data_IF_426152855181
#
_entry.id   IF_426152855181
#
_cell.length_a   1.000
_cell.length_b   1.000
_cell.length_c   1.000
_cell.angle_alpha   90.00
_cell.angle_beta   90.00
_cell.angle_gamma   90.00
#
_symmetry.space_group_name_H-M   'P 1'
#
loop_
_entity.id
_entity.type
_entity.pdbx_description
1 polymer ?
#
# COMPACT_ATOMS: atom_id res chain seq x y z
N UNK A 1 15.27 36.33 -6.32
CA UNK A 1 14.45 35.00 -5.88
C UNK A 1 15.13 33.83 -6.93
N UNK A 2 16.18 33.77 -7.88
CA UNK A 2 17.15 32.02 -8.06
C UNK A 2 17.69 32.04 -7.22
N UNK A 3 18.13 33.04 -5.92
CA UNK A 3 19.29 31.89 -5.47
C UNK A 3 18.63 30.75 -3.98
N UNK A 4 17.28 31.40 -3.79
CA UNK A 4 17.35 29.97 -3.12
C UNK A 4 16.44 28.33 -3.81
N UNK A 5 16.14 29.05 -5.27
CA UNK A 5 15.51 28.13 -6.06
C UNK A 5 16.27 26.63 -6.05
N UNK A 6 17.69 26.58 -6.59
CA UNK A 6 18.45 25.92 -7.23
C UNK A 6 18.61 24.71 -5.89
N UNK A 7 19.14 25.23 -4.46
CA UNK A 7 19.65 24.65 -3.47
C UNK A 7 18.34 23.73 -2.83
N UNK A 8 16.96 24.25 -2.92
CA UNK A 8 15.97 23.71 -2.77
C UNK A 8 15.34 22.32 -3.58
N UNK A 9 15.06 22.76 -5.26
CA UNK A 9 15.78 21.86 -5.99
C UNK A 9 16.33 20.32 -5.63
N UNK A 10 17.14 21.11 -5.28
CA UNK A 10 18.21 19.60 -4.71
C UNK A 10 17.86 18.77 -3.84
N UNK A 11 17.28 19.39 -2.51
CA UNK A 11 16.61 19.18 -1.36
C UNK A 11 15.21 18.20 -2.26
N UNK A 12 14.78 18.86 -2.55
CA UNK A 12 13.49 18.18 -3.08
C UNK A 12 13.64 16.89 -3.77
N UNK A 13 14.49 16.86 -4.90
CA UNK A 13 14.90 15.54 -5.62
C UNK A 13 15.62 14.55 -4.46
N UNK A 14 16.38 14.86 -3.66
CA UNK A 14 16.82 14.31 -2.36
C UNK A 14 15.77 13.49 -1.70
N UNK A 15 14.55 14.26 -1.39
CA UNK A 15 13.72 13.66 -0.55
C UNK A 15 12.97 12.58 -1.19
N UNK A 16 12.39 12.85 -2.78
CA UNK A 16 11.91 11.80 -3.83
C UNK A 16 12.90 10.86 -3.32
N UNK A 17 13.86 10.81 -3.90
CA UNK A 17 14.76 9.98 -3.80
C UNK A 17 14.91 8.79 -2.43
N UNK A 18 14.61 9.48 -1.56
CA UNK A 18 14.97 9.09 -0.18
C UNK A 18 13.56 7.83 0.25
N UNK A 19 12.58 8.95 -0.16
CA UNK A 19 11.16 8.43 -0.06
C UNK A 19 11.44 6.94 -1.25
N UNK A 20 12.04 6.76 -2.01
CA UNK A 20 11.78 5.71 -2.98
C UNK A 20 11.99 5.04 -2.74
N UNK A 21 13.50 4.73 -1.55
CA UNK A 21 13.74 3.62 -1.17
C UNK A 21 13.52 3.38 0.23
N UNK A 22 13.04 4.26 0.63
CA UNK A 22 12.23 3.75 2.00
C UNK A 22 11.09 3.03 1.46
N UNK A 23 10.72 2.48 0.09
CA UNK A 23 9.65 2.21 -0.26
C UNK A 23 7.92 2.72 0.12
N UNK A 24 7.86 4.23 0.38
CA UNK A 24 6.66 4.70 1.09
C UNK A 24 5.75 4.72 0.02
N UNK A 25 6.54 4.47 -1.44
CA UNK A 25 5.35 4.44 -2.77
C UNK A 25 4.92 2.99 -2.72
N UNK A 26 5.15 1.67 -2.19
CA UNK A 26 4.96 0.33 -2.57
C UNK A 26 3.90 0.23 -2.28
N UNK A 27 3.11 -0.28 -2.98
CA UNK A 27 1.43 -1.07 -2.64
C UNK A 27 1.26 -1.41 -1.26
N UNK A 28 2.68 -2.51 -0.61
CA UNK A 28 2.27 -2.95 0.48
C UNK A 28 2.01 -2.27 1.38
N UNK A 29 2.35 -0.79 1.13
CA UNK A 29 1.59 0.69 2.46
C UNK A 29 0.73 0.84 2.16
N UNK A 30 -0.04 0.62 1.00
CA UNK A 30 -1.19 0.82 1.38
C UNK A 30 -2.48 1.27 2.44
N UNK A 31 -2.05 0.43 3.46
CA UNK A 31 -2.31 0.27 5.13
C UNK A 31 -2.02 1.50 5.30
N UNK A 32 -2.95 2.51 5.89
CA UNK A 32 -2.47 3.55 6.83
C UNK A 32 -2.63 2.64 8.64
N UNK A 33 -1.57 1.95 8.39
CA UNK A 33 -1.08 1.18 9.34
C UNK A 33 0.33 1.81 10.47
N UNK A 34 0.55 1.33 11.70
CA UNK A 34 1.43 2.11 12.19
C UNK A 34 2.53 2.10 11.54
N UNK A 35 3.24 0.76 10.93
CA UNK A 35 4.23 0.67 10.01
C UNK A 35 3.99 1.66 9.15
N UNK A 36 3.22 2.17 8.55
CA UNK A 36 3.52 2.85 7.41
C UNK A 36 4.11 4.40 8.02
N UNK A 37 2.93 4.67 9.60
CA UNK A 37 3.22 5.83 9.83
C UNK A 37 4.96 6.27 10.60
N UNK A 38 5.41 4.92 11.13
CA UNK A 38 6.96 4.69 11.70
C UNK A 38 7.98 5.10 10.57
N UNK A 39 7.69 4.21 9.46
CA UNK A 39 8.06 4.67 7.96
C UNK A 39 8.49 6.04 8.03
N UNK A 40 7.23 6.54 7.52
CA UNK A 40 7.14 7.80 7.03
C UNK A 40 7.90 9.21 8.34
N UNK A 41 7.63 8.74 9.21
CA UNK A 41 8.45 9.35 10.27
C UNK A 41 10.32 9.19 10.54
N UNK A 42 10.18 7.95 10.35
CA UNK A 42 12.26 7.85 9.96
C UNK A 42 12.07 8.33 8.71
N UNK A 43 11.75 8.60 7.49
CA UNK A 43 11.95 8.86 6.59
C UNK A 43 11.93 10.68 6.59
N UNK A 44 10.80 11.09 7.19
CA UNK A 44 11.09 12.78 7.67
C UNK A 44 12.64 13.21 8.29
N UNK A 45 12.82 12.17 9.23
CA UNK A 45 13.94 12.89 10.54
C UNK A 45 14.91 12.59 9.43
N UNK A 46 14.86 11.70 8.80
CA UNK A 46 16.37 11.02 8.52
C UNK A 46 16.44 12.23 6.71
N UNK A 47 15.47 12.32 5.88
CA UNK A 47 15.47 13.48 5.11
C UNK A 47 15.76 14.92 6.15
N UNK A 48 15.65 15.35 7.03
CA UNK A 48 15.51 16.68 7.72
C UNK A 48 16.73 16.30 8.34
N UNK A 49 17.73 15.67 8.67
CA UNK A 49 18.87 15.43 9.35
C UNK A 49 20.18 15.70 7.89
N UNK A 50 20.02 15.12 7.12
CA UNK A 50 20.75 15.36 5.68
C UNK A 50 20.31 16.80 4.85
N UNK A 51 19.31 17.33 4.98
CA UNK A 51 18.81 18.52 4.29
C UNK A 51 19.75 19.63 5.23
N UNK A 52 19.24 19.53 6.90
CA UNK A 52 20.37 20.30 7.57
C UNK A 52 21.58 20.52 7.33
N UNK A 53 22.40 18.59 7.49
CA UNK A 53 23.85 19.16 7.12
C UNK A 53 24.11 19.48 6.02
N UNK A 54 23.55 19.56 4.80
CA UNK A 54 23.76 19.85 3.66
C UNK A 54 24.16 21.64 3.53
N UNK A 55 22.94 21.69 4.07
CA UNK A 55 22.79 23.15 4.31
C UNK A 55 23.77 24.26 4.97
N UNK A 56 24.74 23.57 6.60
CA UNK A 56 25.44 23.42 6.87
C UNK A 56 26.57 23.47 6.37
N UNK A 57 27.16 22.31 5.79
CA UNK A 57 28.02 22.11 5.04
C UNK A 57 28.35 22.76 3.54
N UNK A 58 27.21 23.34 3.19
CA UNK A 58 27.84 24.09 1.95
C UNK A 58 27.50 25.97 2.10
N UNK A 59 28.54 26.27 2.68
CA UNK A 59 27.98 27.77 2.98
C UNK A 59 27.76 28.67 1.74
N UNK A 60 28.23 28.22 0.46
CA UNK A 60 28.09 28.45 -1.23
C UNK A 60 26.48 29.67 -1.00
N UNK A 61 26.04 29.10 -0.25
CA UNK A 61 24.63 29.37 -0.48
C UNK A 61 24.16 30.45 0.35
N UNK A 62 24.62 30.65 1.35
CA UNK A 62 24.60 31.83 2.08
C UNK A 62 23.16 31.89 3.19
N UNK A 63 22.59 30.82 2.72
CA UNK A 63 21.48 30.41 3.58
C UNK A 63 21.36 29.86 5.25
N UNK A 64 20.31 30.57 5.81
CA UNK A 64 20.13 30.14 7.17
C UNK A 64 18.74 29.31 7.24
N UNK A 65 18.42 28.20 6.79
CA UNK A 65 17.08 28.01 6.08
C UNK A 65 16.11 27.16 7.17
N UNK A 66 16.56 27.76 8.26
CA UNK A 66 15.83 27.12 9.80
C UNK A 66 14.48 27.36 10.04
N UNK A 67 13.43 28.58 9.50
CA UNK A 67 12.64 28.32 9.32
C UNK A 67 12.31 27.57 8.06
N UNK A 68 12.38 28.73 6.85
CA UNK A 68 12.07 28.30 6.05
C UNK A 68 12.47 26.28 5.84
N UNK A 69 13.32 25.49 6.53
CA UNK A 69 13.54 24.34 6.02
C UNK A 69 12.11 23.49 7.10
N UNK A 70 12.03 24.54 8.60
CA UNK A 70 10.76 23.78 8.96
C UNK A 70 9.31 24.28 8.59
N UNK A 71 9.25 25.12 7.44
CA UNK A 71 7.91 25.16 6.83
C UNK A 71 7.95 24.23 5.76
N UNK A 72 8.96 23.73 4.84
CA UNK A 72 9.18 23.17 3.80
C UNK A 72 8.59 21.64 4.43
N UNK A 73 9.25 20.85 5.49
CA UNK A 73 9.25 19.98 6.36
C UNK A 73 7.63 19.82 6.84
N UNK A 74 7.30 20.56 7.35
CA UNK A 74 5.58 20.89 7.52
C UNK A 74 4.34 20.50 6.26
N UNK A 75 4.71 21.44 5.48
CA UNK A 75 4.18 21.51 4.16
C UNK A 75 3.98 20.20 3.54
N UNK A 76 5.16 19.62 3.13
CA UNK A 76 5.63 18.69 2.36
C UNK A 76 4.96 17.50 3.17
N UNK A 77 5.23 17.17 4.42
CA UNK A 77 4.64 16.42 5.13
C UNK A 77 3.06 16.37 5.27
N UNK A 78 2.78 17.22 5.50
CA UNK A 78 1.08 17.38 5.51
C UNK A 78 0.49 17.01 4.29
N UNK A 79 1.37 17.68 2.65
CA UNK A 79 0.85 16.99 1.52
C UNK A 79 1.13 15.58 1.38
N UNK A 80 1.80 15.00 1.91
CA UNK A 80 2.46 13.41 1.44
C UNK A 80 1.67 12.51 2.30
N UNK A 81 0.76 13.06 3.61
CA UNK A 81 0.01 12.18 4.69
C UNK A 81 -1.39 12.80 3.93
N UNK A 82 -1.98 14.06 3.46
CA UNK A 82 -2.92 13.98 3.00
C UNK A 82 -3.22 13.58 1.38
N UNK A 83 -1.84 13.41 0.42
CA UNK A 83 -2.65 13.10 -0.81
C UNK A 83 -2.81 11.44 -0.63
N UNK A 84 -2.04 10.58 0.49
CA UNK A 84 -2.12 9.34 0.62
C UNK A 84 -3.90 8.94 1.01
N UNK A 85 -4.15 9.86 2.58
CA UNK A 85 -5.79 9.99 2.73
C UNK A 85 -6.40 9.65 1.61
N UNK A 86 -6.42 10.91 0.86
CA UNK A 86 -7.50 10.71 -0.49
C UNK A 86 -7.62 10.31 -1.13
N UNK A 87 -6.28 9.58 -1.58
CA UNK A 87 -5.96 8.36 -2.36
C UNK A 87 -6.67 6.81 -1.67
N UNK A 88 -6.25 6.45 -0.30
CA UNK A 88 -7.30 5.47 0.15
C UNK A 88 -8.73 5.43 -0.23
N UNK A 89 -9.07 6.81 0.34
CA UNK A 89 -10.37 7.24 0.18
C UNK A 89 -10.90 6.99 -1.58
N UNK A 90 -10.09 8.05 -2.37
CA UNK A 90 -10.79 7.31 -3.34
C UNK A 90 -10.81 6.01 -4.24
N UNK A 91 -10.04 5.41 -3.67
CA UNK A 91 -10.22 3.64 -4.26
C UNK A 91 -10.51 2.84 -3.23
N UNK A 92 -10.96 3.36 -1.91
CA UNK A 92 -12.31 2.20 -1.20
C UNK A 92 -13.56 2.47 -1.74
N UNK A 93 -13.84 4.18 -2.41
CA UNK A 93 -14.91 4.23 -2.42
C UNK A 93 -15.63 4.13 -4.34
N UNK A 94 -14.01 3.32 -4.98
CA UNK A 94 -13.86 2.55 -6.44
C UNK A 94 -14.88 1.40 -6.55
N UNK A 95 -14.17 1.18 -7.70
CA UNK A 95 -15.00 -0.64 -8.37
C UNK A 95 -14.36 -1.47 -7.67
N UNK A 96 -14.72 -2.32 -6.57
CA UNK A 96 -14.31 -3.40 -6.22
C UNK A 96 -14.43 -4.75 -6.89
N UNK A 97 -13.02 -5.51 -7.27
CA UNK A 97 -13.18 -6.60 -7.51
C UNK A 97 -13.60 -7.73 -6.38
N UNK A 98 -14.44 -8.61 -7.01
CA UNK A 98 -14.73 -9.49 -5.89
C UNK A 98 -14.16 -10.75 -6.19
N UNK A 99 -13.76 -11.48 -4.90
CA UNK A 99 -12.81 -12.13 -4.15
C UNK A 99 -13.50 -13.21 -3.39
N UNK A 100 -12.60 -14.57 -4.49
CA UNK A 100 -13.20 -15.62 -3.81
C UNK A 100 -12.14 -16.44 -2.79
N UNK A 101 -12.34 -16.95 -1.72
CA UNK A 101 -11.40 -17.62 -0.58
C UNK A 101 -11.92 -19.10 -0.53
N UNK A 102 -11.17 -19.80 -1.24
CA UNK A 102 -11.18 -21.53 -1.57
C UNK A 102 -10.25 -22.11 -0.40
N UNK A 103 -10.71 -22.56 0.54
CA UNK A 103 -9.45 -23.41 1.82
C UNK A 103 -10.42 -22.38 2.92
N UNK A 104 -11.02 -23.19 4.28
CA UNK A 104 -10.91 -22.60 5.20
C UNK A 104 -9.61 -23.09 5.98
N UNK A 105 -8.57 -22.19 6.94
CA UNK A 105 -7.67 -22.47 7.59
C UNK A 105 -7.48 -20.90 8.25
N UNK A 106 -6.71 -20.92 9.68
CA UNK A 106 -6.21 -19.37 9.97
C UNK A 106 -5.81 -18.65 9.14
N UNK A 107 -5.44 -18.98 8.39
CA UNK A 107 -4.70 -17.94 7.03
C UNK A 107 -5.75 -17.82 6.48
N UNK A 108 -6.55 -18.20 6.23
CA UNK A 108 -7.43 -18.18 4.85
C UNK A 108 -8.46 -16.38 5.69
N UNK A 109 -8.96 -17.40 6.83
CA UNK A 109 -9.96 -15.90 7.70
C UNK A 109 -8.95 -14.65 8.21
N UNK A 110 -7.66 -14.86 8.81
CA UNK A 110 -7.15 -13.47 8.61
C UNK A 110 -7.08 -12.94 7.42
N UNK A 111 -6.80 -13.57 5.98
CA UNK A 111 -6.77 -12.79 5.05
C UNK A 111 -8.29 -12.28 4.70
N UNK A 112 -9.10 -13.04 4.93
CA UNK A 112 -10.95 -12.27 4.84
C UNK A 112 -10.74 -10.81 5.71
N UNK A 113 -10.62 -11.06 6.93
CA UNK A 113 -10.61 -10.10 7.72
C UNK A 113 -9.80 -9.08 7.28
N UNK A 114 -8.82 -9.16 7.19
CA UNK A 114 -7.61 -8.47 6.26
C UNK A 114 -8.40 -7.51 5.04
N UNK A 115 -8.55 -8.39 3.84
CA UNK A 115 -9.64 -7.24 2.70
C UNK A 115 -10.55 -6.45 3.37
N UNK A 116 -11.16 -7.15 4.62
CA UNK A 116 -12.84 -6.42 4.92
C UNK A 116 -12.40 -4.92 5.62
N UNK A 117 -11.24 -5.25 6.34
CA UNK A 117 -10.37 -3.92 7.35
C UNK A 117 -10.03 -3.01 6.50
N UNK A 118 -9.66 -3.33 5.20
CA UNK A 118 -9.08 -2.81 4.22
C UNK A 118 -9.43 -2.53 2.70
N UNK A 119 -10.83 -2.02 2.57
CA UNK A 119 -11.36 -1.68 1.55
C UNK A 119 -10.65 -0.87 0.22
N UNK A 120 -9.46 -0.30 0.62
CA UNK A 120 -8.87 0.77 -0.28
C UNK A 120 -7.55 -0.34 -1.63
N UNK A 121 -7.72 -1.60 -1.03
CA UNK A 121 -7.20 -2.87 -1.63
C UNK A 121 -7.83 -2.79 -3.04
N UNK A 122 -9.06 -1.90 -2.91
CA UNK A 122 -9.89 -2.52 -4.00
C UNK A 122 -10.85 -3.96 -4.00
N UNK A 123 -10.60 -4.59 -3.03
CA UNK A 123 -11.21 -6.02 -2.88
C UNK A 123 -12.43 -6.24 -2.23
N UNK A 124 -13.65 -6.84 -2.61
CA UNK A 124 -14.15 -7.34 -2.12
C UNK A 124 -15.15 -9.02 -1.78
N UNK A 125 -14.64 -9.34 -0.34
CA UNK A 125 -14.75 -10.37 -0.05
C UNK A 125 -16.68 -11.54 -0.50
N UNK A 126 -16.77 -11.66 -1.50
CA UNK A 126 -17.79 -12.20 -1.61
C UNK A 126 -18.13 -13.59 -1.01
N UNK A 127 -17.51 -15.03 -0.94
CA UNK A 127 -17.71 -16.20 -0.38
C UNK A 127 -16.25 -16.43 0.39
N UNK A 128 -16.27 -17.68 1.32
CA UNK A 128 -14.87 -18.08 1.69
C UNK A 128 -15.86 -19.48 1.44
N UNK A 129 -14.88 -20.71 0.80
CA UNK A 129 -15.45 -22.21 0.60
C UNK A 129 -14.51 -23.08 1.06
N UNK A 130 -15.46 -23.96 1.73
CA UNK A 130 -14.71 -24.81 1.82
C UNK A 130 -15.40 -26.00 1.45
N UNK A 131 -14.20 -26.34 0.36
CA UNK A 131 -14.39 -27.32 -0.72
C UNK A 131 -14.90 -28.97 -0.08
N UNK A 132 -14.18 -29.22 0.99
CA UNK A 132 -14.62 -30.50 2.04
C UNK A 132 -16.08 -30.40 2.23
N UNK A 133 -17.12 -29.46 2.37
CA UNK A 133 -18.25 -29.87 2.42
C UNK A 133 -19.26 -29.38 0.77
N UNK A 134 -18.71 -28.26 0.12
CA UNK A 134 -19.45 -28.15 -1.00
C UNK A 134 -18.83 -28.62 -2.29
N UNK A 135 -17.94 -29.10 -2.07
CA UNK A 135 -17.30 -30.21 -3.45
C UNK A 135 -16.69 -28.69 -4.53
N UNK A 136 -15.98 -29.15 -5.07
CA UNK A 136 -15.18 -28.63 -6.38
C UNK A 136 -16.42 -28.23 -7.75
N UNK A 137 -17.75 -29.22 -7.96
CA UNK A 137 -18.77 -28.50 -8.46
C UNK A 137 -19.30 -27.00 -8.21
N UNK A 138 -19.07 -27.15 -7.20
CA UNK A 138 -19.88 -25.51 -7.11
C UNK A 138 -18.79 -24.16 -7.08
N UNK A 139 -17.28 -24.48 -7.35
CA UNK A 139 -17.03 -23.07 -7.69
C UNK A 139 -17.39 -22.63 -8.89
N UNK A 140 -17.36 -23.09 -9.99
CA UNK A 140 -17.75 -22.86 -11.31
C UNK A 140 -19.41 -21.90 -11.09
N UNK A 141 -19.89 -22.27 -10.21
CA UNK A 141 -21.40 -22.09 -9.91
C UNK A 141 -21.27 -20.50 -9.47
N UNK A 142 -20.33 -20.15 -8.51
CA UNK A 142 -20.25 -19.14 -7.82
C UNK A 142 -19.46 -18.55 -8.49
N UNK A 143 -18.45 -18.63 -9.06
CA UNK A 143 -17.54 -17.37 -9.90
C UNK A 143 -18.59 -17.08 -10.79
N UNK A 144 -19.33 -17.71 -11.46
CA UNK A 144 -20.12 -17.31 -12.57
C UNK A 144 -21.59 -16.30 -11.43
N UNK A 145 -21.74 -16.57 -10.82
CA UNK A 145 -23.29 -16.26 -9.99
C UNK A 145 -22.64 -14.73 -9.30
N UNK A 146 -21.56 -14.48 -8.93
CA UNK A 146 -21.33 -14.13 -8.06
C UNK A 146 -19.80 -12.84 -8.76
N UNK A 147 -19.64 -13.12 -10.18
CA UNK A 147 -19.03 -12.61 -11.73
C UNK A 147 -17.34 -12.14 -10.53
N UNK A 148 -17.37 -13.53 -9.90
CA UNK A 148 -15.87 -13.63 -9.23
C UNK A 148 -14.69 -13.32 -10.31
N UNK A 149 -13.55 -12.53 -10.12
CA UNK A 149 -12.66 -11.79 -10.46
C UNK A 149 -11.31 -12.04 -10.09
N UNK A 150 -11.48 -12.75 -8.92
CA UNK A 150 -10.25 -13.16 -8.24
C UNK A 150 -10.28 -13.85 -7.32
N UNK A 151 -9.73 -15.57 -7.25
CA UNK A 151 -9.97 -16.71 -6.91
C UNK A 151 -8.37 -16.75 -5.80
N UNK A 152 -8.29 -16.52 -4.68
CA UNK A 152 -7.28 -17.20 -3.35
C UNK A 152 -8.08 -18.34 -3.21
N UNK A 153 -6.67 -19.14 -3.28
CA UNK A 153 -6.35 -20.91 -2.71
C UNK A 153 -5.40 -21.11 -1.67
N UNK A 154 -5.62 -21.68 -0.55
CA UNK A 154 -5.18 -21.99 0.55
C UNK A 154 -4.47 -23.33 -0.26
N UNK A 155 -2.86 -23.38 -0.12
CA UNK A 155 -2.47 -24.48 -0.80
C UNK A 155 -1.98 -25.46 0.57
N UNK A 156 -2.72 -25.00 1.74
CA UNK A 156 -1.99 -25.81 2.97
C UNK A 156 -3.37 -26.94 3.04
N UNK A 157 -4.39 -26.50 2.73
CA UNK A 157 -5.70 -27.11 2.62
C UNK A 157 -5.74 -28.34 1.92
N UNK A 158 -5.34 -28.41 0.31
CA UNK A 158 -5.81 -29.18 -0.59
C UNK A 158 -4.41 -29.53 -1.14
N UNK A 159 -4.25 -30.90 -1.66
CA UNK A 159 -3.63 -31.50 -2.60
C UNK A 159 -3.28 -30.81 -4.17
N UNK A 160 -2.39 -31.06 -4.69
CA UNK A 160 -1.56 -30.51 -6.35
C UNK A 160 -3.17 -30.49 -7.03
N UNK A 161 -3.35 -32.32 -7.33
CA UNK A 161 -4.24 -32.08 -8.45
C UNK A 161 -6.00 -31.73 -8.13
N UNK A 162 -6.45 -31.14 -6.70
CA UNK A 162 -7.47 -30.75 -6.57
C UNK A 162 -7.20 -29.11 -6.91
N UNK A 163 -6.35 -28.65 -6.75
CA UNK A 163 -5.58 -27.05 -6.72
C UNK A 163 -5.83 -26.87 -8.78
N UNK A 164 -5.27 -28.03 -9.16
CA UNK A 164 -5.07 -27.87 -10.56
C UNK A 164 -6.67 -27.89 -11.04
N UNK A 165 -7.65 -28.81 -10.84
CA UNK A 165 -9.13 -28.88 -11.30
C UNK A 165 -9.23 -27.33 -10.93
N UNK A 166 -9.29 -26.83 -9.99
CA UNK A 166 -9.91 -25.70 -9.43
C UNK A 166 -9.83 -24.26 -10.57
N UNK A 167 -8.15 -24.16 -11.01
CA UNK A 167 -7.82 -23.13 -11.69
C UNK A 167 -8.39 -23.80 -13.33
N UNK A 168 -8.20 -25.09 -13.44
CA UNK A 168 -8.75 -24.97 -15.03
C UNK A 168 -10.65 -24.61 -14.88
N UNK A 169 -11.71 -24.93 -13.96
CA UNK A 169 -12.74 -24.13 -13.82
C UNK A 169 -12.79 -23.18 -13.71
N UNK A 170 -11.78 -22.01 -13.47
CA UNK A 170 -11.84 -21.04 -13.34
C UNK A 170 -11.18 -19.92 -14.65
N UNK A 171 -11.24 -20.62 -15.59
CA UNK A 171 -10.64 -20.39 -16.97
C UNK A 171 -12.11 -20.30 -17.99
#
# INVERSE_FOLDING_TARGET
HGIHFIPFLFIFALWLFIFYITNLYDFGFLRNNLDFYSGLFRAIITTSAISAIFFYLIPIFQITPKTNLAIFITIFSGIVIGSRTLFNKANASGSKKPLLIVGVNNQSLELAKFVEENPQLGYELKYIMDLAKEGIKNVDQIIKQEKINTVVISPETYQAPQIVNIFYQSL
#
